data_IF_321326137505
#
_entry.id   IF_321326137505
#
_cell.length_a   1.000
_cell.length_b   1.000
_cell.length_c   1.000
_cell.angle_alpha   90.00
_cell.angle_beta   90.00
_cell.angle_gamma   90.00
#
_symmetry.space_group_name_H-M   'P 1'
#
loop_
_entity.id
_entity.type
_entity.pdbx_description
1 polymer ?
#
# COMPACT_ATOMS: atom_id res chain seq x y z
N UNK A 1 -8.94 28.74 -15.06
CA UNK A 1 -8.02 29.66 -16.29
C UNK A 1 -7.66 29.40 -16.96
N UNK A 2 -6.30 28.05 -17.18
CA UNK A 2 -5.91 27.88 -18.77
C UNK A 2 -6.97 27.05 -19.49
N UNK A 3 -7.49 26.42 -18.85
CA UNK A 3 -8.37 25.47 -19.75
C UNK A 3 -9.88 26.61 -20.29
N UNK A 4 -10.02 27.63 -19.64
CA UNK A 4 -11.07 28.87 -20.21
C UNK A 4 -10.48 29.29 -21.03
N UNK A 5 -9.09 29.82 -21.21
CA UNK A 5 -8.35 30.30 -22.20
C UNK A 5 -8.55 29.40 -23.52
N UNK A 6 -8.38 28.47 -23.17
CA UNK A 6 -7.83 27.41 -24.39
C UNK A 6 -9.72 27.18 -25.18
N UNK A 7 -10.67 26.91 -24.49
CA UNK A 7 -12.05 27.35 -24.88
C UNK A 7 -12.65 28.25 -25.19
N UNK A 8 -12.21 29.28 -25.33
CA UNK A 8 -11.98 30.69 -25.56
C UNK A 8 -11.19 30.92 -26.68
N UNK A 9 -10.33 30.63 -26.61
CA UNK A 9 -9.33 30.05 -28.02
C UNK A 9 -10.06 28.89 -29.29
N UNK A 10 -11.12 28.43 -28.68
CA UNK A 10 -11.34 27.89 -29.84
C UNK A 10 -12.82 27.88 -30.24
N UNK A 11 -13.43 28.68 -29.15
CA UNK A 11 -14.85 29.37 -29.67
C UNK A 11 -14.47 30.93 -30.89
N UNK A 12 -13.12 31.12 -30.51
CA UNK A 12 -13.00 32.58 -31.21
C UNK A 12 -12.06 31.58 -32.72
N UNK A 13 -11.52 30.79 -32.85
CA UNK A 13 -11.50 29.87 -33.92
C UNK A 13 -12.25 29.62 -35.01
N UNK A 14 -13.69 28.67 -34.55
CA UNK A 14 -14.90 28.30 -34.73
C UNK A 14 -15.42 29.64 -35.63
N UNK A 15 -15.45 31.11 -34.68
CA UNK A 15 -16.29 32.11 -35.18
C UNK A 15 -15.69 32.66 -36.34
N UNK A 16 -14.22 32.94 -36.55
CA UNK A 16 -13.16 32.99 -37.91
C UNK A 16 -13.41 32.35 -38.48
N UNK A 17 -13.59 31.20 -38.72
CA UNK A 17 -14.16 30.12 -39.74
C UNK A 17 -15.28 30.14 -40.24
N UNK A 18 -16.10 30.47 -39.69
CA UNK A 18 -17.52 30.61 -39.79
C UNK A 18 -17.91 32.11 -40.67
N UNK A 19 -17.36 32.99 -40.47
CA UNK A 19 -17.24 34.24 -41.26
C UNK A 19 -16.44 33.95 -42.36
N UNK A 20 -15.88 32.97 -42.79
CA UNK A 20 -15.13 32.82 -44.31
C UNK A 20 -13.55 33.69 -43.97
N UNK A 21 -13.24 34.41 -42.89
CA UNK A 21 -11.95 35.53 -42.59
C UNK A 21 -10.35 34.24 -42.66
N UNK A 22 -11.11 33.08 -42.32
CA UNK A 22 -10.03 31.83 -42.67
C UNK A 22 -10.28 30.75 -43.08
N UNK A 23 -9.31 30.40 -44.09
CA UNK A 23 -10.20 29.23 -45.10
C UNK A 23 -10.16 27.87 -44.12
N UNK A 24 -11.12 27.42 -44.48
CA UNK A 24 -11.20 26.37 -42.99
C UNK A 24 -9.98 25.62 -42.82
N UNK A 25 -9.94 25.11 -42.06
CA UNK A 25 -8.29 24.45 -41.48
C UNK A 25 -8.76 22.96 -41.70
N UNK A 26 -9.38 22.19 -41.26
CA UNK A 26 -9.98 20.89 -41.01
C UNK A 26 -10.58 19.95 -42.80
N UNK A 27 -9.63 19.81 -43.59
CA UNK A 27 -10.24 18.33 -44.15
C UNK A 27 -10.52 17.59 -43.56
N UNK A 28 -11.11 16.75 -43.57
CA UNK A 28 -11.78 15.47 -43.29
C UNK A 28 -10.81 14.68 -42.83
N UNK A 29 -9.71 14.26 -43.79
CA UNK A 29 -8.55 13.45 -43.40
C UNK A 29 -8.08 13.95 -42.23
N UNK A 30 -7.65 14.70 -41.83
CA UNK A 30 -7.19 15.81 -40.57
C UNK A 30 -8.21 14.96 -39.21
N UNK A 31 -9.09 15.47 -39.62
CA UNK A 31 -10.34 14.67 -38.40
C UNK A 31 -9.75 13.69 -37.92
N UNK A 32 -10.00 12.32 -39.34
CA UNK A 32 -9.95 11.23 -38.88
C UNK A 32 -8.49 11.10 -38.39
N UNK A 33 -7.31 11.25 -38.98
CA UNK A 33 -6.37 11.37 -38.22
C UNK A 33 -6.39 11.79 -36.96
N UNK A 34 -6.52 12.59 -36.27
CA UNK A 34 -6.92 13.15 -35.15
C UNK A 34 -7.77 12.26 -34.26
N UNK A 35 -8.67 11.65 -34.87
CA UNK A 35 -9.79 10.62 -34.09
C UNK A 35 -8.70 9.41 -34.13
N UNK A 36 -7.51 8.87 -35.00
CA UNK A 36 -6.88 7.78 -34.59
C UNK A 36 -5.81 7.90 -33.66
N UNK A 37 -5.43 8.94 -33.60
CA UNK A 37 -4.05 9.46 -32.79
C UNK A 37 -4.85 9.91 -31.06
N UNK A 38 -6.58 10.02 -31.13
CA UNK A 38 -7.12 10.07 -29.88
C UNK A 38 -7.73 8.73 -29.60
N UNK A 39 -7.89 7.90 -29.97
CA UNK A 39 -7.83 6.42 -29.83
C UNK A 39 -7.18 5.32 -29.65
N UNK A 40 -5.77 5.77 -30.31
CA UNK A 40 -4.09 5.41 -29.87
C UNK A 40 -4.10 6.00 -28.60
N UNK A 41 -4.30 7.34 -27.66
CA UNK A 41 -3.85 7.76 -26.33
C UNK A 41 -4.75 7.21 -25.82
N UNK A 42 -6.16 7.00 -25.72
CA UNK A 42 -7.13 6.36 -24.94
C UNK A 42 -6.80 5.04 -24.79
N UNK A 43 -6.50 3.95 -25.86
CA UNK A 43 -5.96 2.62 -25.52
C UNK A 43 -4.29 2.62 -24.56
N UNK A 44 -3.64 3.42 -25.36
CA UNK A 44 -2.59 3.76 -24.45
C UNK A 44 -2.62 4.22 -22.67
N UNK A 45 -3.96 5.20 -22.41
CA UNK A 45 -4.22 5.66 -20.96
C UNK A 45 -5.07 4.29 -20.16
N UNK A 46 -5.69 3.84 -21.08
CA UNK A 46 -6.55 2.73 -20.33
C UNK A 46 -5.80 1.35 -20.35
N UNK A 47 -4.26 1.51 -20.91
CA UNK A 47 -3.33 0.36 -20.67
C UNK A 47 -2.33 0.78 -19.28
N UNK A 48 -2.36 1.76 -19.42
CA UNK A 48 -0.85 2.55 -18.28
C UNK A 48 -1.25 3.37 -16.99
N UNK A 49 -2.98 3.70 -17.04
CA UNK A 49 -3.19 4.33 -15.66
C UNK A 49 -2.26 3.83 -14.31
N UNK A 50 -1.33 4.11 -14.40
CA UNK A 50 -0.43 4.05 -12.76
C UNK A 50 1.09 4.23 -12.64
N UNK A 51 1.44 4.97 -13.56
CA UNK A 51 3.20 5.05 -14.17
C UNK A 51 3.27 6.30 -14.10
N UNK A 52 3.78 7.05 -13.45
CA UNK A 52 4.57 8.61 -13.52
C UNK A 52 5.18 8.14 -14.84
N UNK A 53 5.87 7.98 -15.35
CA UNK A 53 6.67 7.33 -16.99
C UNK A 53 5.83 7.15 -18.00
N UNK A 54 4.81 7.24 -17.87
CA UNK A 54 3.82 7.65 -19.11
C UNK A 54 2.92 8.80 -18.59
N UNK A 55 2.75 9.32 -17.26
CA UNK A 55 2.51 10.60 -17.14
C UNK A 55 3.84 12.03 -17.51
N UNK A 56 4.73 11.68 -17.71
CA UNK A 56 5.97 12.27 -18.24
C UNK A 56 6.32 12.31 -19.67
N UNK A 57 6.07 10.98 -20.22
CA UNK A 57 6.20 10.79 -21.72
C UNK A 57 4.50 11.63 -21.98
N UNK A 58 3.48 11.68 -21.81
CA UNK A 58 2.36 12.76 -21.85
C UNK A 58 2.41 14.06 -22.06
N UNK A 59 3.42 14.40 -21.05
CA UNK A 59 3.75 15.89 -20.81
C UNK A 59 4.59 16.46 -21.58
N UNK A 60 5.51 15.40 -22.17
CA UNK A 60 6.86 15.56 -23.24
C UNK A 60 5.83 15.76 -24.98
N UNK A 61 4.80 14.42 -25.12
CA UNK A 61 4.04 14.88 -26.18
C UNK A 61 3.36 16.28 -26.63
N UNK A 62 2.40 16.68 -25.14
CA UNK A 62 1.56 17.52 -25.46
C UNK A 62 2.64 18.95 -25.46
N UNK A 63 4.18 19.13 -24.76
CA UNK A 63 5.09 19.88 -25.06
C UNK A 63 5.46 20.20 -26.61
N UNK A 64 5.98 19.03 -26.77
CA UNK A 64 6.09 18.91 -28.74
C UNK A 64 5.43 19.33 -29.59
N UNK A 65 3.71 18.94 -28.97
CA UNK A 65 2.88 19.23 -30.05
C UNK A 65 2.13 20.73 -30.00
N UNK A 66 2.54 21.08 -28.75
CA UNK A 66 2.36 23.13 -28.51
C UNK A 66 3.56 23.72 -28.79
N UNK A 67 4.93 23.29 -28.98
CA UNK A 67 6.07 24.06 -29.30
C UNK A 67 5.39 23.66 -31.69
N UNK A 68 4.85 22.91 -31.96
CA UNK A 68 5.16 22.61 -33.65
C UNK A 68 3.27 23.56 -33.97
N UNK A 69 2.69 23.91 -32.84
CA UNK A 69 1.25 24.64 -33.14
C UNK A 69 1.56 25.97 -33.38
N UNK A 70 2.70 26.32 -32.11
CA UNK A 70 3.27 27.60 -32.29
C UNK A 70 4.25 28.36 -33.33
N UNK A 71 4.94 27.44 -34.27
CA UNK A 71 5.63 27.45 -35.04
C UNK A 71 4.77 27.71 -36.42
N UNK A 72 3.61 26.73 -36.49
CA UNK A 72 2.46 27.31 -37.46
C UNK A 72 1.23 28.17 -37.22
N UNK A 73 1.62 28.55 -35.99
CA UNK A 73 0.78 30.20 -35.76
C UNK A 73 1.53 30.92 -36.38
N UNK A 74 2.87 31.35 -35.74
CA UNK A 74 3.90 32.23 -35.63
C UNK A 74 3.60 32.47 -37.43
N UNK A 75 3.86 31.28 -38.12
CA UNK A 75 3.94 31.65 -39.70
C UNK A 75 2.95 32.26 -40.50
N UNK A 76 1.58 31.68 -39.84
CA UNK A 76 0.32 32.08 -39.92
C UNK A 76 0.00 33.72 -39.99
N UNK A 77 0.37 34.05 -38.86
CA UNK A 77 0.71 35.70 -37.96
C UNK A 77 1.64 36.33 -39.07
N UNK A 78 2.69 35.97 -39.48
CA UNK A 78 3.38 36.73 -40.85
C UNK A 78 2.22 36.84 -42.27
N UNK A 79 1.42 35.97 -42.41
CA UNK A 79 0.36 36.30 -43.33
C UNK A 79 -0.89 36.94 -42.64
N UNK A 80 -1.13 36.92 -41.38
CA UNK A 80 -2.77 37.78 -41.30
C UNK A 80 -2.67 38.47 -40.25
N UNK A 81 -2.71 39.71 -39.75
CA UNK A 81 -2.56 40.52 -38.53
C UNK A 81 -4.04 40.42 -37.70
N UNK A 82 -5.05 39.84 -38.25
CA UNK A 82 -6.46 39.20 -37.49
C UNK A 82 -6.02 38.38 -36.51
N UNK A 83 -4.83 37.53 -36.24
CA UNK A 83 -4.85 36.43 -35.52
C UNK A 83 -4.23 37.09 -34.28
N UNK A 84 -3.88 38.19 -33.67
CA UNK A 84 -3.17 38.78 -33.06
C UNK A 84 -3.72 37.91 -31.54
N UNK A 85 -5.25 38.15 -31.41
CA UNK A 85 -5.83 37.99 -30.09
C UNK A 85 -5.70 36.38 -29.61
N UNK A 86 -5.11 35.54 -30.32
CA UNK A 86 -5.07 34.05 -30.67
C UNK A 86 -3.91 33.80 -29.71
N UNK A 87 -2.49 34.53 -30.26
CA UNK A 87 -1.46 34.78 -30.07
C UNK A 87 -1.10 35.46 -28.60
N UNK A 88 -2.02 36.31 -28.31
CA UNK A 88 -2.13 36.55 -26.29
C UNK A 88 -2.82 35.52 -25.95
N UNK A 89 -3.96 34.74 -26.44
CA UNK A 89 -4.05 33.81 -25.23
C UNK A 89 -3.35 32.64 -25.24
N UNK A 90 -2.85 32.07 -26.33
CA UNK A 90 -1.26 31.22 -26.39
C UNK A 90 -0.30 31.38 -25.07
N UNK A 91 -0.08 32.81 -25.97
CA UNK A 91 1.08 33.22 -24.56
C UNK A 91 0.87 33.26 -23.37
N UNK A 92 -0.19 33.32 -22.70
CA UNK A 92 -0.72 33.35 -21.56
C UNK A 92 -0.88 31.65 -20.78
N UNK A 93 -1.04 30.81 -22.07
CA UNK A 93 -1.67 29.25 -21.42
C UNK A 93 0.04 28.73 -21.07
N UNK A 94 1.39 29.25 -22.24
CA UNK A 94 2.41 27.96 -21.52
C UNK A 94 2.90 28.84 -20.29
N UNK A 95 3.13 29.79 -19.94
CA UNK A 95 3.68 29.75 -18.14
C UNK A 95 2.83 29.38 -17.48
N UNK A 96 1.58 29.39 -17.66
CA UNK A 96 0.49 28.44 -16.47
C UNK A 96 0.95 26.94 -16.84
N UNK A 97 1.35 26.52 -17.92
CA UNK A 97 1.68 24.54 -17.77
C UNK A 97 3.20 24.98 -17.27
N UNK A 98 3.80 25.79 -17.86
CA UNK A 98 5.52 25.35 -17.12
C UNK A 98 5.54 25.64 -15.53
N UNK A 99 4.33 26.63 -15.09
CA UNK A 99 4.19 26.57 -13.56
C UNK A 99 3.77 25.29 -13.24
N UNK A 100 2.67 24.46 -14.27
CA UNK A 100 1.75 23.81 -13.27
C UNK A 100 3.29 22.48 -13.28
N UNK A 101 4.07 22.35 -14.77
CA UNK A 101 5.05 21.22 -14.77
C UNK A 101 5.88 21.25 -13.61
N UNK A 102 6.46 22.36 -12.83
CA UNK A 102 7.54 22.58 -12.28
C UNK A 102 6.65 22.62 -10.43
N UNK A 103 5.60 22.72 -10.41
CA UNK A 103 5.18 22.49 -9.25
C UNK A 103 4.79 20.63 -9.21
N UNK A 104 4.75 19.87 -10.12
CA UNK A 104 4.61 18.83 -9.91
C UNK A 104 5.89 17.79 -10.16
N UNK A 105 6.69 18.29 -10.27
CA UNK A 105 7.95 18.08 -10.52
C UNK A 105 8.49 18.04 -8.72
N UNK A 106 8.40 19.06 -8.34
CA UNK A 106 8.75 19.90 -6.74
C UNK A 106 8.04 18.66 -6.17
N UNK A 107 6.44 18.38 -6.36
CA UNK A 107 5.85 16.80 -5.65
C UNK A 107 6.27 16.10 -5.46
N UNK A 108 6.92 15.34 -6.82
CA UNK A 108 7.38 13.99 -7.16
C UNK A 108 8.48 14.00 -6.90
N UNK A 109 9.40 14.64 -6.19
CA UNK A 109 10.84 15.34 -5.61
C UNK A 109 10.47 14.24 -3.79
N UNK A 110 9.62 15.73 -3.54
CA UNK A 110 8.95 15.36 -2.50
C UNK A 110 8.27 14.26 -1.87
N UNK A 111 7.29 13.54 -2.96
CA UNK A 111 6.99 11.74 -2.65
C UNK A 111 8.16 11.06 -2.75
N UNK A 112 8.90 11.45 -3.70
CA UNK A 112 10.45 10.44 -3.48
C UNK A 112 11.10 10.35 -1.90
N UNK A 113 11.46 11.69 -1.83
CA UNK A 113 11.99 11.31 -0.43
C UNK A 113 11.09 11.40 1.27
N UNK A 114 9.81 11.41 0.92
CA UNK A 114 8.90 10.53 1.84
C UNK A 114 9.17 9.41 1.87
N UNK A 115 8.79 8.45 0.47
CA UNK A 115 8.86 6.95 0.71
C UNK A 115 10.09 6.84 0.70
N UNK A 116 11.68 7.61 0.69
CA UNK A 116 12.86 6.75 0.95
C UNK A 116 12.82 6.74 2.75
N UNK A 117 12.06 7.59 3.30
CA UNK A 117 11.90 7.98 4.57
C UNK A 117 10.88 6.87 5.44
N UNK A 118 9.44 6.66 4.48
CA UNK A 118 8.98 5.81 5.28
C UNK A 118 9.31 4.56 5.20
N UNK A 119 9.87 4.06 3.91
CA UNK A 119 10.81 2.26 4.29
C UNK A 119 11.78 2.48 5.40
N UNK A 120 12.37 3.35 5.58
CA UNK A 120 13.46 3.30 6.77
C UNK A 120 12.64 3.67 8.01
N UNK A 121 11.47 4.30 8.05
CA UNK A 121 10.67 4.48 9.15
C UNK A 121 10.25 2.58 9.90
N UNK A 122 10.03 2.38 8.59
CA UNK A 122 9.49 0.89 8.60
C UNK A 122 9.90 -0.31 9.01
N UNK A 123 11.44 0.07 8.57
CA UNK A 123 12.43 -1.61 8.89
C UNK A 123 12.91 -1.05 10.32
N UNK A 124 12.81 0.61 10.55
CA UNK A 124 13.39 0.72 12.08
C UNK A 124 12.13 0.21 13.09
N UNK A 125 10.68 0.03 12.73
CA UNK A 125 9.36 -0.13 14.02
C UNK A 125 9.89 -1.57 13.47
N UNK A 126 9.68 -1.99 12.64
CA UNK A 126 9.70 -3.74 12.89
C UNK A 126 11.27 -3.94 13.55
N UNK A 127 12.19 -3.73 13.62
CA UNK A 127 13.23 -3.81 14.47
C UNK A 127 13.18 -3.80 15.49
N UNK A 128 12.54 -2.63 15.91
CA UNK A 128 11.86 -2.38 17.40
C UNK A 128 11.14 -3.31 17.85
N UNK A 129 9.83 -3.68 17.17
CA UNK A 129 8.82 -4.97 17.46
C UNK A 129 9.55 -6.01 17.75
N UNK A 130 10.28 -6.05 17.52
CA UNK A 130 11.30 -7.54 17.52
C UNK A 130 12.19 -7.60 18.80
N UNK A 131 12.96 -6.44 18.69
CA UNK A 131 13.58 -6.49 19.85
C UNK A 131 12.80 -6.21 20.89
N UNK A 132 11.35 -5.60 21.28
CA UNK A 132 10.58 -5.53 22.34
C UNK A 132 9.93 -7.14 22.77
N UNK A 133 9.99 -7.98 21.92
CA UNK A 133 9.23 -8.99 22.03
C UNK A 133 10.51 -9.88 22.66
N UNK A 134 12.04 -9.86 22.22
CA UNK A 134 12.68 -10.46 22.48
C UNK A 134 12.95 -9.99 24.02
N UNK A 135 13.01 -8.77 24.41
CA UNK A 135 13.37 -8.33 25.77
C UNK A 135 12.17 -8.86 26.54
N UNK A 136 10.69 -8.53 26.37
CA UNK A 136 10.04 -9.20 26.98
C UNK A 136 9.77 -10.87 27.55
N UNK A 137 10.93 -11.56 26.34
CA UNK A 137 10.66 -12.98 26.64
C UNK A 137 11.85 -13.22 27.75
N UNK A 138 13.06 -12.07 27.55
CA UNK A 138 14.41 -12.02 28.13
C UNK A 138 14.19 -11.86 29.64
N UNK A 139 13.06 -10.89 30.04
CA UNK A 139 12.49 -10.00 31.58
C UNK A 139 11.72 -11.46 31.77
N UNK A 140 10.76 -12.04 31.26
CA UNK A 140 9.59 -13.29 31.50
C UNK A 140 10.46 -14.55 31.62
N UNK A 141 11.69 -14.80 31.63
CA UNK A 141 12.39 -15.65 31.62
C UNK A 141 13.34 -15.38 32.88
N UNK A 142 13.84 -14.23 32.93
CA UNK A 142 14.50 -13.80 34.21
C UNK A 142 13.79 -13.95 35.27
N UNK A 143 12.35 -12.96 35.45
CA UNK A 143 11.13 -13.48 36.14
C UNK A 143 11.06 -14.68 36.88
N UNK A 144 11.03 -15.99 35.83
CA UNK A 144 11.02 -17.21 36.14
C UNK A 144 11.87 -17.85 36.72
N UNK A 145 12.82 -17.40 36.49
CA UNK A 145 14.41 -18.12 37.22
C UNK A 145 14.68 -17.60 38.65
N UNK A 146 14.16 -16.12 38.80
CA UNK A 146 14.53 -15.82 40.03
C UNK A 146 13.22 -16.45 40.96
N UNK A 147 11.15 -16.59 40.36
CA UNK A 147 10.87 -17.76 41.15
C UNK A 147 11.32 -18.91 41.29
N UNK A 148 11.62 -19.44 39.95
CA UNK A 148 12.43 -21.44 40.63
C UNK A 148 13.62 -20.76 41.45
N UNK A 149 14.35 -19.83 42.09
CA UNK A 149 15.42 -20.26 42.58
C UNK A 149 14.90 -19.53 44.37
N UNK A 150 14.22 -18.46 44.27
CA UNK A 150 12.90 -19.01 45.65
C UNK A 150 11.83 -19.62 45.96
N UNK A 151 11.82 -20.30 44.84
CA UNK A 151 11.06 -21.71 45.31
C UNK A 151 11.75 -22.69 45.93
N UNK A 152 12.92 -23.16 45.05
CA UNK A 152 13.83 -23.80 45.45
C UNK A 152 14.42 -23.49 46.76
N UNK A 153 14.86 -22.31 46.96
CA UNK A 153 15.65 -22.20 48.64
C UNK A 153 14.59 -21.99 49.89
N UNK A 154 13.54 -21.87 49.30
CA UNK A 154 12.23 -21.89 50.68
C UNK A 154 12.75 -23.77 50.35
N UNK A 155 12.31 -24.31 49.39
CA UNK A 155 12.07 -25.98 49.99
C UNK A 155 13.31 -26.61 50.62
N UNK A 156 15.01 -25.56 50.24
CA UNK A 156 15.61 -26.25 51.27
C UNK A 156 15.83 -25.91 52.61
N UNK A 157 14.72 -24.47 52.94
CA UNK A 157 14.72 -24.46 54.23
C UNK A 157 13.61 -24.78 55.00
N UNK A 158 12.46 -24.80 54.47
CA UNK A 158 10.85 -25.56 55.10
C UNK A 158 10.97 -27.02 54.75
N UNK A 159 11.57 -27.70 53.59
CA UNK A 159 11.61 -29.46 53.30
C UNK A 159 10.80 -29.52 52.18
N UNK A 160 10.66 -30.71 52.00
CA UNK A 160 10.04 -31.06 50.32
C UNK A 160 8.73 -31.76 50.91
N UNK A 161 7.68 -32.06 51.87
CA UNK A 161 6.80 -32.04 52.18
C UNK A 161 5.88 -31.14 51.56
N UNK A 162 4.56 -31.69 52.12
CA UNK A 162 3.39 -30.42 52.01
C UNK A 162 3.37 -29.63 52.82
N UNK A 163 3.83 -28.18 52.51
CA UNK A 163 4.13 -26.91 52.69
C UNK A 163 2.45 -26.75 53.05
N UNK A 164 1.35 -26.60 53.30
CA UNK A 164 0.28 -25.82 53.22
C UNK A 164 -0.26 -24.82 52.61
N UNK A 165 0.71 -24.23 51.72
CA UNK A 165 0.75 -23.31 50.89
C UNK A 165 0.40 -23.07 49.16
N UNK A 166 -0.44 -21.81 48.76
CA UNK A 166 -0.48 -22.09 47.42
C UNK A 166 0.67 -22.32 46.50
N UNK A 167 0.99 -23.62 45.50
CA UNK A 167 2.36 -23.14 45.04
C UNK A 167 3.23 -24.30 45.68
N UNK A 168 3.54 -24.89 46.83
CA UNK A 168 4.18 -25.75 47.22
C UNK A 168 3.74 -27.44 47.69
N UNK A 169 2.56 -27.85 46.64
CA UNK A 169 2.36 -29.13 47.03
C UNK A 169 3.79 -30.07 47.23
N UNK A 170 3.48 -31.29 48.12
CA UNK A 170 4.36 -32.27 48.25
C UNK A 170 5.13 -32.98 46.86
N UNK A 171 6.18 -32.66 47.00
CA UNK A 171 6.68 -33.42 46.13
C UNK A 171 6.63 -35.14 45.68
N UNK A 172 6.80 -35.43 46.94
CA UNK A 172 6.67 -37.16 47.39
C UNK A 172 5.39 -38.04 46.69
N UNK A 173 4.43 -36.82 46.87
CA UNK A 173 3.29 -37.21 46.92
C UNK A 173 3.00 -38.14 45.75
N UNK A 174 3.49 -38.23 44.50
CA UNK A 174 3.34 -39.12 43.37
C UNK A 174 4.38 -40.46 43.41
N UNK A 175 5.31 -40.27 44.61
CA UNK A 175 6.33 -41.22 44.65
C UNK A 175 5.62 -42.43 46.53
N UNK A 176 5.08 -41.56 47.05
CA UNK A 176 4.56 -42.25 47.93
C UNK A 176 3.11 -43.12 47.32
N UNK A 177 2.41 -42.35 46.37
CA UNK A 177 0.94 -42.87 45.78
C UNK A 177 1.67 -44.33 45.47
N UNK A 178 2.37 -44.37 44.25
CA UNK A 178 3.28 -45.34 43.75
C UNK A 178 3.15 -46.68 44.47
N UNK A 179 3.88 -46.23 45.62
CA UNK A 179 4.32 -47.50 46.85
C UNK A 179 3.54 -47.58 47.59
N UNK A 180 2.14 -47.74 47.39
CA UNK A 180 0.95 -47.60 47.84
C UNK A 180 0.64 -48.39 47.01
N UNK A 181 0.81 -48.84 45.75
CA UNK A 181 0.20 -49.77 45.05
C UNK A 181 -0.57 -48.96 43.74
N UNK A 182 -0.76 -47.37 43.96
CA UNK A 182 -1.32 -47.07 43.26
C UNK A 182 -0.56 -46.28 41.55
N UNK A 183 -1.71 -45.86 40.88
CA UNK A 183 -1.17 -45.69 39.35
C UNK A 183 -0.30 -44.35 38.64
N UNK A 184 0.51 -44.71 38.22
CA UNK A 184 1.98 -43.88 37.97
C UNK A 184 0.66 -42.43 36.95
N UNK A 185 1.83 -41.34 37.63
CA UNK A 185 0.81 -40.28 36.27
C UNK A 185 1.19 -40.46 34.54
N UNK A 186 1.95 -41.36 34.45
CA UNK A 186 1.95 -41.75 33.02
C UNK A 186 0.91 -42.61 32.64
N UNK A 187 0.52 -43.91 33.35
CA UNK A 187 -0.21 -44.73 33.45
C UNK A 187 -1.92 -44.10 33.35
N UNK A 188 -2.29 -43.21 34.40
CA UNK A 188 -3.56 -42.59 34.43
C UNK A 188 -3.57 -41.60 32.91
N UNK A 189 -2.67 -40.52 32.78
CA UNK A 189 -2.50 -39.93 31.65
C UNK A 189 -2.80 -40.68 30.17
N UNK A 190 -2.55 -42.18 30.43
CA UNK A 190 -2.75 -43.33 29.08
C UNK A 190 -4.04 -43.93 29.18
N UNK A 191 -4.39 -43.79 30.12
CA UNK A 191 -5.95 -44.47 30.49
C UNK A 191 -7.15 -43.49 29.87
N UNK A 192 -6.68 -42.03 30.33
CA UNK A 192 -7.36 -40.45 29.95
C UNK A 192 -7.13 -40.01 28.74
N UNK A 193 -6.22 -40.73 28.02
CA UNK A 193 -6.14 -40.48 26.30
C UNK A 193 -6.81 -41.46 25.72
N UNK A 194 -7.15 -42.97 26.00
CA UNK A 194 -7.93 -43.92 25.74
C UNK A 194 -9.14 -43.60 25.51
N UNK A 195 -9.58 -42.94 27.14
CA UNK A 195 -10.88 -42.78 26.91
C UNK A 195 -11.50 -41.67 26.38
N UNK A 196 -10.58 -40.31 26.06
CA UNK A 196 -11.21 -39.82 24.90
C UNK A 196 -11.13 -39.94 23.84
N UNK A 197 -10.43 -40.86 23.14
CA UNK A 197 -10.43 -41.44 22.20
C UNK A 197 -11.48 -42.37 21.60
N UNK A 198 -11.75 -42.97 22.44
CA UNK A 198 -13.45 -43.85 22.94
C UNK A 198 -14.34 -42.72 22.54
N UNK A 199 -14.26 -41.99 23.71
CA UNK A 199 -15.54 -40.59 23.21
C UNK A 199 -15.59 -40.38 22.08
N UNK A 200 -14.68 -39.88 21.45
CA UNK A 200 -14.53 -39.59 19.87
C UNK A 200 -15.04 -40.20 19.13
N UNK A 201 -14.76 -41.42 18.94
CA UNK A 201 -15.22 -42.03 18.04
C UNK A 201 -16.49 -42.63 18.63
N UNK A 202 -17.04 -42.67 19.63
CA UNK A 202 -18.79 -43.04 19.97
C UNK A 202 -19.44 -41.50 19.20
N UNK A 203 -19.16 -40.34 19.50
CA UNK A 203 -19.64 -39.11 18.75
C UNK A 203 -19.47 -39.06 17.57
N UNK A 204 -18.60 -39.56 16.05
CA UNK A 204 -19.12 -40.18 15.17
C UNK A 204 -19.31 -40.85 14.71
N UNK A 205 -19.83 -42.21 15.63
CA UNK A 205 -20.92 -42.95 14.64
C UNK A 205 -22.09 -42.54 15.19
N UNK A 206 -22.30 -41.63 15.82
CA UNK A 206 -24.06 -41.14 16.32
C UNK A 206 -24.03 -40.02 15.38
N UNK A 207 -23.17 -39.09 15.01
CA UNK A 207 -23.24 -38.20 13.78
C UNK A 207 -24.11 -38.65 12.65
N UNK A 208 -23.17 -39.93 12.36
CA UNK A 208 -23.47 -40.40 10.92
C UNK A 208 -24.67 -42.05 10.67
N UNK A 209 -25.44 -41.53 11.86
CA UNK A 209 -27.05 -41.94 11.88
C UNK A 209 -28.45 -41.29 12.17
N UNK A 210 -27.79 -39.75 11.76
CA UNK A 210 -28.79 -39.17 11.59
C UNK A 210 -28.82 -38.56 10.08
N UNK A 211 -28.03 -38.94 9.21
CA UNK A 211 -28.14 -38.68 7.99
C UNK A 211 -29.14 -39.65 6.99
#
# INVERSE_FOLDING_TARGET
EAFDLIHRSKELRELLISEGRMKNPDPQWAKDKLVEQITQMEQDFETRAGDHKAERKFLRSIKELTSKHQDEVKARIASNPELAELNEIQSKIKPLFEAAEKAHDAMVELVGESDELHTSWTSVVEEQRILHSRLFRAESALENSLKATEYWKKRLQDGFGDLGEAGFPDLFAAATNIKEGGMSSIAVRRQAKLKREEKESTKKAKEGEEE
#
